data_IF_839723322287
#
_entry.id   IF_839723322287
#
_cell.length_a   1.000
_cell.length_b   1.000
_cell.length_c   1.000
_cell.angle_alpha   90.00
_cell.angle_beta   90.00
_cell.angle_gamma   90.00
#
_symmetry.space_group_name_H-M   'P 1'
#
loop_
_entity.id
_entity.type
_entity.pdbx_description
1 polymer ?
#
# COMPACT_ATOMS: atom_id res chain seq x y z
N UNK A 1 6.52 -12.46 -11.51
CA UNK A 1 7.36 -10.97 -10.34
C UNK A 1 6.35 -11.10 -9.32
N UNK A 2 6.66 -11.11 -8.06
CA UNK A 2 6.07 -10.74 -6.85
C UNK A 2 6.52 -9.10 -6.10
N UNK A 3 5.47 -8.22 -6.80
CA UNK A 3 5.36 -6.81 -5.90
C UNK A 3 5.44 -7.10 -4.99
N UNK A 4 6.21 -6.01 -4.01
CA UNK A 4 5.73 -5.67 -2.42
C UNK A 4 5.25 -4.46 -2.51
N UNK A 5 4.40 -4.86 -1.47
CA UNK A 5 3.34 -3.72 -1.11
C UNK A 5 3.45 -3.42 0.14
N UNK A 6 3.78 -2.47 0.52
CA UNK A 6 3.86 -2.24 2.68
C UNK A 6 3.32 -0.86 2.92
N UNK A 7 2.49 -1.44 3.67
CA UNK A 7 1.20 -0.75 4.52
C UNK A 7 1.77 -0.34 5.98
N UNK A 8 2.22 0.90 6.13
CA UNK A 8 2.73 1.81 6.84
C UNK A 8 1.37 2.56 8.20
N UNK A 9 1.60 2.38 9.18
CA UNK A 9 0.70 2.44 10.24
C UNK A 9 0.91 3.35 11.20
N UNK A 10 0.71 4.39 11.68
CA UNK A 10 1.55 5.48 12.80
C UNK A 10 0.80 5.15 14.01
N UNK A 11 -0.86 4.79 13.99
CA UNK A 11 -1.67 5.14 15.29
C UNK A 11 -1.81 3.75 16.16
N UNK A 12 -1.38 2.40 15.34
CA UNK A 12 -1.57 1.24 15.83
C UNK A 12 -1.68 0.00 14.90
N UNK A 13 -1.50 -1.02 15.18
CA UNK A 13 -1.58 -2.64 14.09
C UNK A 13 -3.47 -2.54 14.47
N UNK A 14 -4.05 -2.21 14.94
CA UNK A 14 -5.65 -2.38 14.62
C UNK A 14 -6.27 -1.63 13.33
N UNK A 15 -5.87 -0.75 12.66
CA UNK A 15 -6.11 0.15 11.54
C UNK A 15 -5.65 -1.05 10.35
N UNK A 16 -4.19 -0.98 10.23
CA UNK A 16 -3.91 -1.49 9.54
C UNK A 16 -4.19 -3.44 8.96
N UNK A 17 -4.88 -3.70 9.83
CA UNK A 17 -5.41 -5.04 9.62
C UNK A 17 -6.62 -5.18 9.33
N UNK A 18 -7.46 -4.48 9.20
CA UNK A 18 -8.68 -3.93 8.32
C UNK A 18 -8.00 -3.49 6.64
N UNK A 19 -6.83 -2.65 6.68
CA UNK A 19 -6.59 -2.18 5.05
C UNK A 19 -6.39 -3.72 4.64
N UNK A 20 -5.47 -4.11 5.76
CA UNK A 20 -4.51 -5.66 4.86
C UNK A 20 -5.52 -6.35 4.51
N UNK A 21 -6.77 -6.53 5.10
CA UNK A 21 -8.00 -8.11 4.49
C UNK A 21 -8.67 -7.08 3.62
N UNK A 22 -9.04 -6.22 3.65
CA UNK A 22 -9.82 -5.35 2.25
C UNK A 22 -8.63 -4.71 1.04
N UNK A 23 -7.60 -4.92 0.92
CA UNK A 23 -6.35 -5.39 -0.10
C UNK A 23 -6.44 -6.76 -0.44
N UNK A 24 -6.55 -7.59 0.57
CA UNK A 24 -6.16 -8.85 -0.11
C UNK A 24 -7.05 -9.12 -0.71
N UNK A 25 -8.46 -9.41 -0.28
CA UNK A 25 -9.47 -9.89 -0.60
C UNK A 25 -9.84 -9.06 -1.78
N UNK A 26 -9.43 -8.04 -2.13
CA UNK A 26 -9.53 -7.30 -3.37
C UNK A 26 -8.60 -7.72 -4.63
N UNK A 27 -7.17 -8.05 -3.69
CA UNK A 27 -6.39 -8.60 -4.85
C UNK A 27 -6.59 -10.41 -4.90
N UNK A 28 -6.94 -10.68 -4.57
CA UNK A 28 -7.99 -12.22 -4.93
C UNK A 28 -9.06 -12.39 -6.11
N UNK A 29 -10.05 -11.36 -5.57
CA UNK A 29 -10.99 -10.90 -6.76
C UNK A 29 -10.21 -10.70 -8.57
N UNK A 30 -8.97 -9.83 -8.24
CA UNK A 30 -8.46 -9.22 -9.42
C UNK A 30 -7.38 -10.61 -9.89
N UNK A 31 -7.28 -11.78 -8.92
CA UNK A 31 -6.32 -12.60 -8.89
C UNK A 31 -4.67 -12.46 -9.09
N UNK A 32 -4.89 -11.39 -8.47
CA UNK A 32 -3.33 -10.34 -7.95
C UNK A 32 -2.79 -10.87 -7.29
N UNK A 33 -3.50 -11.57 -6.06
CA UNK A 33 -2.80 -11.81 -4.94
C UNK A 33 -1.68 -12.73 -4.76
N UNK A 34 -1.45 -13.35 -5.96
CA UNK A 34 -0.03 -14.32 -6.21
C UNK A 34 0.95 -13.56 -6.63
N UNK A 35 0.71 -11.93 -7.31
CA UNK A 35 1.82 -11.04 -8.06
C UNK A 35 2.09 -10.24 -6.36
N UNK A 36 1.33 -10.01 -5.40
CA UNK A 36 1.52 -9.04 -4.93
C UNK A 36 1.87 -9.53 -3.30
N UNK A 37 2.69 -9.03 -2.90
CA UNK A 37 2.76 -9.42 -1.16
C UNK A 37 2.78 -8.28 -0.35
N UNK A 38 1.84 -8.53 0.29
CA UNK A 38 1.46 -7.41 1.73
C UNK A 38 2.63 -7.24 2.81
N UNK A 39 3.10 -6.02 3.10
CA UNK A 39 3.85 -5.82 3.73
C UNK A 39 2.98 -5.26 4.69
N UNK A 40 2.91 -5.50 6.77
CA UNK A 40 2.68 -4.32 7.43
C UNK A 40 4.14 -3.60 8.72
N UNK A 41 4.10 -2.58 8.30
CA UNK A 41 5.21 -1.64 9.10
C UNK A 41 4.57 -0.59 9.90
N UNK A 42 5.66 -0.07 10.71
CA UNK A 42 5.41 1.62 11.31
C UNK A 42 6.07 2.54 10.08
N UNK A 43 5.75 3.54 10.05
CA UNK A 43 6.47 4.43 9.56
C UNK A 43 7.72 5.09 9.86
N UNK A 44 8.38 5.29 11.07
CA UNK A 44 9.93 5.38 11.74
C UNK A 44 10.85 4.36 11.02
N UNK A 45 9.89 3.08 11.09
CA UNK A 45 11.12 1.68 10.65
C UNK A 45 11.48 1.98 9.13
N UNK A 46 10.08 1.62 8.52
CA UNK A 46 10.53 1.35 7.01
C UNK A 46 10.49 2.58 6.25
N UNK A 47 10.70 3.45 6.63
CA UNK A 47 10.93 5.17 5.81
C UNK A 47 12.10 5.48 5.41
N UNK A 48 13.22 4.33 5.88
CA UNK A 48 14.24 4.58 5.36
C UNK A 48 13.83 3.28 4.10
N UNK A 49 13.31 2.59 4.47
CA UNK A 49 13.40 1.03 3.30
C UNK A 49 12.11 1.52 2.35
N UNK A 50 11.59 2.72 2.39
CA UNK A 50 10.56 2.37 1.13
C UNK A 50 10.77 2.26 -0.31
N UNK A 51 12.39 2.70 -0.39
CA UNK A 51 12.92 2.66 -1.96
C UNK A 51 13.04 0.97 -2.04
N UNK A 52 12.89 -0.08 -1.38
CA UNK A 52 13.22 -1.82 -2.44
C UNK A 52 11.25 -2.36 -1.76
N UNK A 53 10.58 -1.30 -1.55
CA UNK A 53 9.31 -1.94 -1.72
C UNK A 53 8.68 -1.11 -3.52
N UNK A 54 8.21 -2.00 -4.38
CA UNK A 54 7.09 -1.24 -5.46
C UNK A 54 6.34 -0.20 -5.25
N UNK A 55 5.38 -0.51 -3.53
CA UNK A 55 3.99 0.34 -3.52
C UNK A 55 4.25 0.26 -2.27
N UNK A 56 3.93 1.84 -1.54
CA UNK A 56 3.79 2.29 -0.32
C UNK A 56 2.88 2.96 -0.02
N UNK A 57 2.21 2.21 0.79
CA UNK A 57 0.67 3.04 1.10
C UNK A 57 0.78 3.16 2.69
N UNK A 58 0.50 4.64 3.06
CA UNK A 58 0.46 4.96 4.79
C UNK A 58 -0.88 5.27 5.04
N UNK A 59 -0.96 5.27 5.93
CA UNK A 59 -2.48 5.49 6.97
C UNK A 59 -2.07 7.04 7.79
N UNK A 60 -1.18 7.52 7.72
CA UNK A 60 -0.14 8.13 8.46
C UNK A 60 0.12 9.29 8.18
N UNK A 61 0.63 10.23 8.78
CA UNK A 61 1.19 11.62 8.05
C UNK A 61 2.54 10.99 8.24
N UNK A 62 3.35 11.10 6.95
CA UNK A 62 4.46 10.96 6.81
C UNK A 62 5.05 11.84 6.18
N UNK A 63 6.94 12.19 6.19
CA UNK A 63 7.23 13.39 5.99
C UNK A 63 7.35 13.60 4.29
N UNK A 64 7.20 14.96 4.08
CA UNK A 64 7.26 14.75 2.54
C UNK A 64 8.58 14.54 1.76
N UNK A 65 9.54 14.21 1.99
CA UNK A 65 10.42 13.51 1.52
C UNK A 65 10.21 12.11 0.94
N UNK A 66 9.16 11.34 1.74
CA UNK A 66 9.02 10.23 0.84
C UNK A 66 7.05 10.16 0.63
N UNK A 67 6.82 10.96 0.84
CA UNK A 67 5.59 11.13 0.56
C UNK A 67 4.55 11.77 -0.78
N UNK A 68 5.87 11.52 -1.79
CA UNK A 68 5.71 11.73 -3.34
C UNK A 68 5.78 10.26 -3.82
N UNK A 69 6.42 9.13 -3.00
CA UNK A 69 6.56 7.68 -3.07
C UNK A 69 5.53 6.74 -2.81
N UNK A 70 4.91 7.55 -1.51
CA UNK A 70 3.93 6.96 -0.70
C UNK A 70 2.00 7.26 -0.85
N UNK A 71 1.30 6.18 -0.92
CA UNK A 71 -0.10 6.16 -1.59
C UNK A 71 -0.92 6.61 -0.27
N UNK A 72 -1.49 7.66 -0.44
CA UNK A 72 -1.99 7.97 0.75
C UNK A 72 -3.44 6.76 0.88
N UNK A 73 -3.14 6.00 2.40
CA UNK A 73 -3.94 4.92 2.28
C UNK A 73 -5.29 5.88 3.17
N UNK A 74 -5.54 6.83 3.88
CA UNK A 74 -6.23 7.21 4.73
C UNK A 74 -7.58 7.10 4.00
N UNK A 75 -7.77 7.08 3.00
CA UNK A 75 -9.18 6.94 2.08
C UNK A 75 -9.65 5.36 3.08
N UNK A 76 -8.98 4.42 2.65
CA UNK A 76 -8.91 2.90 3.19
C UNK A 76 -9.74 2.61 4.80
N UNK A 77 -9.57 3.99 4.82
CA UNK A 77 -9.54 3.54 6.58
C UNK A 77 -11.37 4.25 6.77
N UNK A 78 -11.35 5.49 6.01
CA UNK A 78 -12.62 6.53 6.06
C UNK A 78 -13.56 5.45 5.39
N UNK A 79 -13.40 4.69 4.53
CA UNK A 79 -13.98 4.32 3.51
C UNK A 79 -14.73 4.84 2.30
N UNK A 80 -14.61 6.45 2.17
CA UNK A 80 -14.64 7.22 1.68
C UNK A 80 -13.58 7.74 0.37
N UNK A 81 -13.69 6.84 -0.98
CA UNK A 81 -12.39 6.90 -1.75
C UNK A 81 -11.97 6.09 -2.13
N UNK A 82 -11.91 4.97 -1.12
CA UNK A 82 -10.80 3.45 -0.87
C UNK A 82 -10.95 3.19 -2.83
N UNK A 83 -11.94 2.92 -3.12
CA UNK A 83 -11.67 2.57 -4.99
C UNK A 83 -10.57 3.20 -5.49
N UNK A 84 -10.75 4.38 -5.21
CA UNK A 84 -9.35 5.45 -6.08
C UNK A 84 -8.18 4.95 -5.72
N UNK A 85 -7.84 4.73 -4.20
CA UNK A 85 -6.37 3.65 -3.60
C UNK A 85 -6.21 2.58 -4.28
N UNK A 86 -7.41 1.48 -4.30
CA UNK A 86 -6.93 0.52 -4.82
C UNK A 86 -6.88 0.40 -6.67
N UNK A 87 -7.50 1.26 -7.17
CA UNK A 87 -7.36 1.83 -8.77
C UNK A 87 -5.53 1.97 -9.03
N UNK A 88 -5.40 2.82 -8.22
CA UNK A 88 -4.10 3.41 -7.84
C UNK A 88 -2.69 2.54 -7.69
N UNK A 89 -3.24 1.78 -6.70
CA UNK A 89 -2.41 0.42 -6.38
C UNK A 89 -2.62 -0.91 -7.27
N UNK A 90 -3.50 -0.69 -8.02
CA UNK A 90 -3.32 -1.58 -9.25
C UNK A 90 -2.73 -0.89 -10.21
N UNK A 91 -3.04 0.00 -10.86
CA UNK A 91 -2.36 0.53 -11.99
C UNK A 91 -0.83 0.63 -11.23
N UNK A 92 -0.30 0.64 -10.51
CA UNK A 92 1.25 0.66 -9.88
C UNK A 92 1.43 -0.71 -9.73
N UNK A 93 0.93 -1.69 -10.03
CA UNK A 93 1.24 -3.52 -9.89
C UNK A 93 1.40 -3.87 -11.47
N UNK A 94 0.38 -3.20 -11.77
CA UNK A 94 0.34 -3.39 -13.26
C UNK A 94 1.19 -2.58 -14.34
N UNK A 95 1.74 -1.25 -13.67
CA UNK A 95 2.27 -0.29 -14.86
C UNK A 95 4.17 -0.25 -14.37
N UNK A 96 3.91 -1.17 -12.95
CA UNK A 96 5.56 -1.49 -12.92
C UNK A 96 6.05 -3.29 -13.73
N UNK A 97 4.76 -3.10 -14.70
CA UNK A 97 5.12 -4.11 -15.62
C UNK A 97 6.12 -3.65 -17.31
N UNK A 98 5.45 -2.35 -17.10
CA UNK A 98 5.84 -1.31 -18.37
C UNK A 98 6.72 -0.27 -18.27
N UNK A 99 7.70 0.07 -17.04
CA UNK A 99 8.67 0.99 -16.98
C UNK A 99 9.94 0.06 -16.82
N UNK A 100 10.34 -0.15 -18.24
CA UNK A 100 11.78 -0.74 -18.74
C UNK A 100 12.59 0.77 -18.75
#
# INVERSE_FOLDING_TARGET
MTKKLLVICGTGVATSTVVMGKLKTWLEQQGLSKNVKLYQSKVAEEVNHIDDYDIVVSTTLVPDSIKEKVIDGVPLLTGVGADKVYAEIKQDIEDGEAAK
#
